data_IF_040119784615
#
_entry.id   IF_040119784615
#
_cell.length_a   1.000
_cell.length_b   1.000
_cell.length_c   1.000
_cell.angle_alpha   90.00
_cell.angle_beta   90.00
_cell.angle_gamma   90.00
#
_symmetry.space_group_name_H-M   'P 1'
#
loop_
_entity.id
_entity.type
_entity.pdbx_description
1 polymer ?
#
# COMPACT_ATOMS: atom_id res chain seq x y z
N UNK A 1 -11.81 17.85 -14.46
CA UNK A 1 -12.87 17.41 -13.89
C UNK A 1 -13.16 16.16 -14.17
N UNK A 2 -13.43 14.92 -13.25
CA UNK A 2 -13.65 13.76 -13.80
C UNK A 2 -15.10 13.32 -14.19
N UNK A 3 -15.48 13.29 -15.09
CA UNK A 3 -16.90 13.21 -15.22
C UNK A 3 -17.65 12.56 -14.54
N UNK A 4 -18.72 13.11 -13.86
CA UNK A 4 -19.03 12.24 -12.34
C UNK A 4 -20.26 10.93 -12.79
N UNK A 5 -19.93 11.25 -13.81
CA UNK A 5 -21.35 10.06 -14.77
C UNK A 5 -20.52 8.96 -15.48
N UNK A 6 -19.45 8.99 -15.72
CA UNK A 6 -18.48 7.71 -16.18
C UNK A 6 -17.69 6.92 -15.13
N UNK A 7 -18.46 5.82 -16.56
CA UNK A 7 -18.17 4.85 -15.83
C UNK A 7 -16.56 4.57 -15.56
N UNK A 8 -15.86 4.41 -14.11
CA UNK A 8 -14.28 4.12 -14.49
C UNK A 8 -13.83 2.90 -14.20
N UNK A 9 -13.27 2.12 -14.96
CA UNK A 9 -12.34 0.99 -14.66
C UNK A 9 -10.77 1.00 -14.62
N UNK A 10 -10.91 0.87 -13.41
CA UNK A 10 -9.72 0.46 -12.56
C UNK A 10 -8.84 -0.84 -12.58
N UNK A 11 -7.29 -1.18 -12.19
CA UNK A 11 -7.12 -2.20 -12.06
C UNK A 11 -6.01 -2.15 -10.55
N UNK A 12 -5.82 -3.48 -9.82
CA UNK A 12 -4.65 -3.35 -8.98
C UNK A 12 -3.52 -3.10 -9.91
N UNK A 13 -2.62 -2.93 -9.32
CA UNK A 13 -1.28 -2.96 -9.90
C UNK A 13 0.14 -3.43 -8.71
N UNK A 14 0.69 -4.38 -9.40
CA UNK A 14 2.12 -4.83 -9.29
C UNK A 14 2.88 -4.57 -10.01
N UNK A 15 4.04 -4.48 -10.41
CA UNK A 15 5.05 -4.38 -11.33
C UNK A 15 5.43 -6.21 -11.64
N UNK A 16 5.34 -6.32 -12.57
CA UNK A 16 5.03 -8.00 -13.13
C UNK A 16 6.51 -8.83 -12.70
N UNK A 17 7.36 -8.26 -12.50
CA UNK A 17 8.69 -8.48 -12.12
C UNK A 17 9.00 -8.76 -11.06
N UNK A 18 8.29 -7.97 -9.88
CA UNK A 18 8.91 -7.56 -8.75
C UNK A 18 7.78 -7.78 -7.78
N UNK A 19 6.65 -7.42 -7.94
CA UNK A 19 5.61 -7.99 -7.38
C UNK A 19 5.56 -7.23 -5.85
N UNK A 20 4.89 -7.26 -4.81
CA UNK A 20 5.19 -6.63 -3.72
C UNK A 20 6.51 -6.39 -3.36
N UNK A 21 7.38 -6.83 -3.78
CA UNK A 21 8.86 -6.13 -2.99
C UNK A 21 9.21 -5.11 -4.20
N UNK A 22 8.71 -3.96 -5.21
CA UNK A 22 8.94 -3.59 -6.17
C UNK A 22 9.00 -1.72 -5.33
N UNK A 23 8.93 -1.49 -3.83
CA UNK A 23 9.54 -0.45 -3.55
C UNK A 23 10.52 -0.56 -2.84
N UNK A 24 11.48 -1.74 -2.34
CA UNK A 24 12.76 -2.18 -2.19
C UNK A 24 13.99 -1.91 -3.45
N UNK A 25 13.50 -2.19 -4.48
CA UNK A 25 13.52 -2.12 -6.12
C UNK A 25 13.06 -1.28 -7.12
N UNK A 26 13.20 -0.31 -7.15
CA UNK A 26 11.88 0.56 -7.59
C UNK A 26 12.73 1.01 -8.59
N UNK A 27 12.21 0.90 -9.84
CA UNK A 27 12.93 1.00 -11.09
C UNK A 27 11.54 2.16 -11.95
N UNK A 28 11.89 3.32 -12.36
CA UNK A 28 11.02 4.39 -12.78
C UNK A 28 10.60 4.03 -14.34
N UNK A 29 11.56 3.28 -15.03
CA UNK A 29 11.10 2.95 -16.07
C UNK A 29 10.40 1.61 -16.70
N UNK A 30 10.52 0.70 -15.46
CA UNK A 30 9.30 -0.25 -15.30
C UNK A 30 7.75 0.16 -14.97
N UNK A 31 7.96 1.21 -13.98
CA UNK A 31 6.38 2.40 -14.22
C UNK A 31 5.81 2.47 -15.38
N UNK A 32 6.69 3.17 -15.88
CA UNK A 32 6.23 4.37 -17.16
C UNK A 32 5.79 3.39 -17.96
N UNK A 33 6.98 2.30 -18.45
CA UNK A 33 6.12 1.25 -19.54
C UNK A 33 5.01 0.55 -19.03
N UNK A 34 4.57 0.08 -17.99
CA UNK A 34 3.31 -0.60 -17.70
C UNK A 34 2.04 0.27 -17.45
N UNK A 35 2.72 1.89 -16.99
CA UNK A 35 1.70 2.68 -17.12
C UNK A 35 1.26 3.23 -18.25
N UNK A 36 2.07 3.21 -19.36
CA UNK A 36 1.28 3.17 -20.49
C UNK A 36 0.61 2.22 -20.89
N UNK A 37 1.24 0.96 -20.81
CA UNK A 37 0.26 -0.13 -20.76
C UNK A 37 -1.52 0.06 -20.13
N UNK A 38 -1.31 0.82 -19.10
CA UNK A 38 -2.63 0.60 -18.73
C UNK A 38 -3.27 1.30 -19.25
N UNK A 39 -3.10 2.60 -19.33
CA UNK A 39 -3.50 3.80 -20.59
C UNK A 39 -4.10 2.96 -21.87
N UNK A 40 -2.83 2.40 -22.35
CA UNK A 40 -3.59 2.02 -23.78
C UNK A 40 -5.04 1.01 -23.63
N UNK A 41 -4.99 0.25 -22.55
CA UNK A 41 -5.95 -1.11 -22.54
C UNK A 41 -7.37 0.03 -22.16
N UNK A 42 -7.18 1.09 -21.92
CA UNK A 42 -8.34 2.31 -21.31
C UNK A 42 -8.57 1.92 -19.96
N UNK A 43 -7.68 1.83 -19.01
CA UNK A 43 -7.85 1.37 -17.74
C UNK A 43 -7.82 2.92 -17.05
N UNK A 44 -8.52 3.69 -16.64
CA UNK A 44 -8.46 5.27 -16.30
C UNK A 44 -7.61 5.40 -14.35
N UNK A 45 -7.80 4.11 -13.37
CA UNK A 45 -7.26 4.17 -12.67
C UNK A 45 -6.24 2.88 -12.28
N UNK A 46 -5.49 3.34 -11.71
CA UNK A 46 -4.39 1.82 -10.70
C UNK A 46 -3.94 2.53 -9.30
N UNK A 47 -4.73 1.17 -9.39
CA UNK A 47 -4.70 0.77 -7.33
C UNK A 47 -3.13 0.64 -7.14
N UNK A 48 -2.61 1.14 -6.36
CA UNK A 48 -0.95 0.94 -5.97
C UNK A 48 -1.13 0.40 -4.23
N UNK A 49 -0.34 -0.11 -3.96
CA UNK A 49 -0.27 -0.46 -2.54
C UNK A 49 1.03 -0.33 -1.78
N UNK A 50 1.21 0.78 -0.84
CA UNK A 50 2.03 1.30 0.06
C UNK A 50 2.06 0.22 0.90
N UNK A 51 3.29 -0.57 0.85
CA UNK A 51 3.93 -1.95 1.38
C UNK A 51 4.44 -1.29 2.69
N UNK A 52 3.96 -1.86 4.10
CA UNK A 52 3.50 -0.85 5.26
C UNK A 52 4.99 -1.08 5.61
N UNK A 53 5.99 -2.04 5.78
CA UNK A 53 7.35 -2.50 6.31
C UNK A 53 8.10 -1.37 5.23
N UNK A 54 7.91 -0.84 3.98
CA UNK A 54 9.13 -0.27 3.15
C UNK A 54 8.66 1.27 3.84
N UNK A 55 7.79 1.55 3.50
CA UNK A 55 7.47 2.92 4.09
C UNK A 55 7.53 3.50 5.49
N UNK A 56 7.41 2.62 6.37
CA UNK A 56 7.85 2.69 7.81
C UNK A 56 8.30 1.25 8.62
N UNK A 57 9.77 1.61 8.46
CA UNK A 57 10.75 0.10 8.65
C UNK A 57 10.98 0.56 10.36
N UNK A 58 10.78 1.41 11.01
CA UNK A 58 10.25 1.41 12.49
C UNK A 58 8.91 2.77 12.77
N UNK A 59 8.65 2.36 14.13
CA UNK A 59 7.69 2.70 14.27
C UNK A 59 7.74 4.44 14.68
N UNK A 60 8.53 5.11 14.58
CA UNK A 60 9.27 6.65 14.43
C UNK A 60 9.71 7.35 13.25
N UNK A 61 9.72 6.17 12.48
CA UNK A 61 10.74 6.65 11.08
C UNK A 61 9.66 6.54 10.06
N UNK A 62 9.96 7.02 9.47
CA UNK A 62 9.46 7.03 7.41
C UNK A 62 10.30 7.38 6.82
N UNK A 63 10.25 6.19 6.04
CA UNK A 63 11.10 6.28 4.29
C UNK A 63 11.01 7.16 3.58
N UNK A 64 12.26 7.79 3.67
CA UNK A 64 11.94 9.04 2.67
C UNK A 64 12.38 8.97 1.20
N UNK A 65 13.00 7.54 0.87
CA UNK A 65 13.28 7.34 -0.28
C UNK A 65 12.10 6.43 -0.91
N UNK A 66 11.20 5.36 0.13
CA UNK A 66 9.88 5.45 -0.40
C UNK A 66 9.02 6.43 -0.85
N UNK A 67 8.78 7.66 0.08
CA UNK A 67 8.17 8.29 -0.18
C UNK A 67 8.59 9.44 -1.46
N UNK A 68 9.93 9.30 -1.67
CA UNK A 68 10.19 10.17 -2.98
C UNK A 68 9.93 9.13 -4.18
N UNK A 69 9.64 7.80 -4.37
CA UNK A 69 9.38 6.88 -4.97
C UNK A 69 7.96 6.65 -5.76
N UNK A 70 7.22 7.12 -4.71
CA UNK A 70 5.94 7.24 -4.72
C UNK A 70 5.16 8.35 -5.75
N UNK A 71 6.30 9.67 -5.06
CA UNK A 71 6.10 10.80 -5.95
C UNK A 71 6.59 10.75 -7.46
N UNK A 72 7.63 9.93 -7.40
CA UNK A 72 7.78 9.22 -9.12
C UNK A 72 7.08 8.79 -9.55
N UNK A 73 6.00 7.63 -9.01
CA UNK A 73 5.04 6.98 -9.30
C UNK A 73 4.00 7.50 -9.50
N UNK A 74 3.17 8.47 -8.89
CA UNK A 74 2.64 9.81 -9.60
C UNK A 74 2.59 10.72 -10.08
N UNK A 75 3.77 11.86 -10.77
CA UNK A 75 4.37 11.75 -11.86
C UNK A 75 4.12 11.09 -13.07
N UNK A 76 4.77 9.55 -12.96
CA UNK A 76 4.58 8.90 -14.38
C UNK A 76 3.08 8.83 -14.29
N UNK A 77 2.18 8.14 -13.66
CA UNK A 77 1.24 8.38 -13.70
C UNK A 77 0.03 9.49 -14.44
N UNK A 78 0.93 10.92 -13.68
CA UNK A 78 0.01 12.27 -14.60
C UNK A 78 0.04 12.04 -15.80
N UNK A 79 1.35 11.64 -15.97
CA UNK A 79 2.51 11.91 -17.48
C UNK A 79 1.63 10.81 -18.52
N UNK A 80 1.13 9.74 -17.85
CA UNK A 80 0.43 8.69 -18.46
C UNK A 80 -1.27 8.62 -18.90
N UNK A 81 -1.74 9.90 -17.96
CA UNK A 81 -3.53 10.47 -18.31
C UNK A 81 -3.99 9.10 -17.27
N UNK A 82 -3.36 8.38 -16.00
CA UNK A 82 -4.12 7.89 -15.30
C UNK A 82 -3.81 8.28 -14.04
N UNK A 83 -5.43 8.02 -13.00
CA UNK A 83 -4.95 8.54 -12.07
C UNK A 83 -4.16 7.47 -10.91
N UNK A 84 -4.32 7.39 -9.48
CA UNK A 84 -3.30 6.22 -8.74
C UNK A 84 -4.20 6.37 -7.63
N UNK A 85 -4.77 5.49 -6.74
CA UNK A 85 -5.57 5.33 -5.64
C UNK A 85 -4.71 4.46 -4.77
N UNK A 86 -3.72 5.64 -3.95
CA UNK A 86 -2.87 4.30 -3.15
C UNK A 86 -3.95 4.07 -1.81
N UNK A 87 -3.04 2.64 -1.54
CA UNK A 87 -4.05 1.65 -0.51
C UNK A 87 -2.86 1.83 0.64
N UNK A 88 -3.28 2.30 1.75
CA UNK A 88 -2.21 2.35 3.27
C UNK A 88 -2.57 0.84 3.74
N UNK A 89 -1.48 0.42 4.60
CA UNK A 89 -1.57 -0.73 5.37
C UNK A 89 -1.94 -1.87 5.25
N UNK A 90 -1.26 -2.33 3.84
CA UNK A 90 -1.46 -3.60 3.38
C UNK A 90 -1.41 -4.99 3.85
N UNK A 91 -1.84 -5.30 5.13
CA UNK A 91 -1.52 -6.03 5.87
C UNK A 91 -2.36 -7.55 5.29
N UNK A 92 -2.87 -7.88 4.48
CA UNK A 92 -3.51 -9.20 3.54
C UNK A 92 -3.45 -8.79 2.37
N UNK A 93 -2.64 -9.48 1.53
CA UNK A 93 -3.39 -9.99 0.13
C UNK A 93 -2.73 -11.52 -0.09
N UNK A 94 -3.77 -11.76 -0.89
CA UNK A 94 -3.85 -13.33 -1.79
C UNK A 94 -3.36 -14.49 -0.92
N UNK A 95 -3.89 -14.22 0.24
CA UNK A 95 -3.84 -15.24 1.31
C UNK A 95 -2.72 -15.26 2.43
N UNK A 96 -2.04 -14.13 2.14
CA UNK A 96 -0.67 -14.01 2.89
C UNK A 96 -0.76 -13.01 4.12
N UNK A 97 -0.52 -12.71 5.37
CA UNK A 97 -0.74 -11.77 5.87
C UNK A 97 1.08 -10.76 6.32
N UNK A 98 1.05 -9.75 6.13
CA UNK A 98 2.04 -8.86 5.94
C UNK A 98 2.18 -8.05 6.75
N UNK A 99 3.18 -8.44 7.57
CA UNK A 99 3.09 -7.31 8.81
C UNK A 99 4.51 -6.86 9.07
N UNK A 100 4.95 -5.19 9.90
CA UNK A 100 6.30 -4.77 10.07
C UNK A 100 6.49 -5.57 11.85
N UNK A 101 8.24 -6.08 11.12
CA UNK A 101 8.59 -6.78 12.59
C UNK A 101 8.03 -6.11 13.82
N UNK A 102 8.37 -4.81 13.81
CA UNK A 102 7.79 -4.21 14.97
C UNK A 102 6.41 -4.02 15.57
N UNK A 103 5.36 -4.12 14.31
CA UNK A 103 3.81 -4.31 15.03
C UNK A 103 3.43 -5.70 15.01
N UNK A 104 4.35 -6.28 15.23
CA UNK A 104 4.95 -7.97 15.95
C UNK A 104 4.66 -7.79 17.89
N UNK A 105 3.89 -9.06 18.27
CA UNK A 105 3.93 -9.32 19.70
C UNK A 105 4.54 -10.41 19.99
N UNK A 106 5.36 -10.34 21.27
CA UNK A 106 6.47 -11.79 21.69
C UNK A 106 5.59 -13.19 21.78
N UNK A 107 4.17 -12.99 21.51
CA UNK A 107 3.15 -14.32 21.77
C UNK A 107 2.94 -14.95 20.74
N UNK A 108 2.53 -16.17 20.29
CA UNK A 108 2.49 -16.39 19.30
C UNK A 108 0.96 -16.25 18.90
N UNK A 109 0.12 -16.38 17.70
CA UNK A 109 -1.03 -16.50 16.89
C UNK A 109 -1.72 -17.77 17.95
N UNK A 110 -2.66 -17.28 18.43
CA UNK A 110 -3.63 -18.56 18.52
C UNK A 110 -4.50 -19.35 17.87
N UNK A 111 -4.76 -18.79 16.92
CA UNK A 111 -5.42 -19.35 15.24
C UNK A 111 -4.58 -19.95 14.28
N UNK A 112 -2.81 -19.55 14.51
CA UNK A 112 -2.19 -20.43 14.01
C UNK A 112 -2.08 -19.08 12.11
N UNK A 113 -1.81 -17.91 11.96
CA UNK A 113 -2.18 -16.87 11.45
C UNK A 113 -0.77 -16.95 10.84
N UNK A 114 -0.29 -17.97 9.89
CA UNK A 114 1.48 -17.28 9.34
C UNK A 114 1.07 -15.75 8.60
N UNK A 115 1.86 -15.22 8.75
CA UNK A 115 2.48 -13.98 8.89
C UNK A 115 4.02 -13.78 8.00
N UNK A 116 4.17 -12.75 7.26
CA UNK A 116 5.37 -12.18 6.45
C UNK A 116 5.57 -10.77 7.33
N UNK A 117 7.14 -11.17 7.57
CA UNK A 117 7.90 -9.46 8.36
C UNK A 117 9.19 -9.87 7.77
N UNK A 118 9.87 -8.70 7.14
CA UNK A 118 10.93 -8.65 6.49
C UNK A 118 11.42 -9.84 5.41
N UNK A 119 10.37 -10.49 4.86
CA UNK A 119 10.69 -11.48 3.91
C UNK A 119 10.74 -12.85 4.67
N UNK A 120 10.29 -13.18 5.76
CA UNK A 120 10.40 -14.37 6.73
C UNK A 120 9.27 -14.73 6.91
N UNK A 121 9.06 -16.18 7.40
CA UNK A 121 7.34 -16.56 8.45
C UNK A 121 7.53 -16.50 9.14
N UNK A 122 6.64 -16.22 9.70
CA UNK A 122 6.51 -15.95 11.41
C UNK A 122 4.64 -16.42 12.12
N UNK A 123 4.87 -16.97 12.88
CA UNK A 123 3.57 -17.44 13.70
C UNK A 123 3.20 -16.26 14.73
N UNK A 124 3.76 -15.21 14.87
CA UNK A 124 3.76 -14.02 15.69
C UNK A 124 2.18 -13.25 15.83
N UNK A 125 1.66 -13.24 16.83
CA UNK A 125 0.63 -12.43 16.60
C UNK A 125 1.10 -10.85 16.35
N UNK A 126 -0.15 -10.59 15.52
CA UNK A 126 -0.06 -8.93 15.08
C UNK A 126 -0.48 -8.18 16.64
N UNK A 127 0.18 -6.91 16.49
CA UNK A 127 -0.80 -5.93 17.50
C UNK A 127 -1.98 -5.52 17.04
N UNK A 128 -3.19 -4.91 17.44
CA UNK A 128 -4.31 -5.14 17.23
C UNK A 128 -5.00 -3.47 16.64
N UNK A 129 -4.39 -3.28 15.11
CA UNK A 129 -4.53 -2.20 14.73
C UNK A 129 -5.77 -0.82 15.08
N UNK A 130 -6.42 -1.87 15.45
CA UNK A 130 -8.00 -0.96 15.61
C UNK A 130 -8.17 -0.55 16.93
N UNK A 131 -7.46 -1.23 18.38
CA UNK A 131 -7.84 -0.86 19.45
C UNK A 131 -6.31 -0.55 20.19
N UNK A 132 -5.56 -0.52 19.55
CA UNK A 132 -4.40 -0.30 20.15
C UNK A 132 -3.54 0.89 20.18
N UNK A 133 -3.69 1.78 21.15
CA UNK A 133 -3.24 3.47 20.84
C UNK A 133 -1.78 3.82 19.96
N UNK A 134 -1.01 2.73 20.08
CA UNK A 134 0.75 2.79 19.78
C UNK A 134 -0.12 2.50 18.12
N UNK A 135 -0.32 1.89 18.19
CA UNK A 135 -0.89 1.29 16.37
C UNK A 135 -1.51 2.49 15.63
N UNK A 136 -2.71 3.29 15.93
CA UNK A 136 -3.43 4.14 16.19
C UNK A 136 -2.46 5.54 15.86
N UNK A 137 -1.50 5.67 16.51
CA UNK A 137 -0.42 6.56 16.62
C UNK A 137 0.54 6.49 15.58
N UNK A 138 0.88 5.45 15.35
CA UNK A 138 2.41 4.83 14.33
C UNK A 138 1.96 5.17 12.82
N UNK A 139 0.45 4.40 12.75
CA UNK A 139 -1.21 4.48 11.74
C UNK A 139 -0.62 6.21 11.13
N UNK A 140 -1.30 6.93 11.69
CA UNK A 140 -1.14 8.38 11.68
C UNK A 140 -0.42 8.95 11.44
N UNK A 141 0.70 8.91 11.67
CA UNK A 141 2.11 9.30 11.37
C UNK A 141 2.57 9.04 9.51
N UNK A 142 2.18 7.67 9.39
CA UNK A 142 2.62 7.09 7.92
C UNK A 142 1.22 8.49 7.02
N UNK A 143 0.05 8.47 7.46
CA UNK A 143 -0.72 8.72 6.57
C UNK A 143 -0.42 10.39 6.73
N UNK A 144 -0.02 10.94 7.70
CA UNK A 144 0.41 12.68 8.05
C UNK A 144 1.49 12.37 6.91
N UNK A 145 2.65 11.71 6.85
CA UNK A 145 3.48 11.79 5.94
C UNK A 145 3.34 12.07 4.65
N UNK A 146 2.68 10.77 4.58
CA UNK A 146 2.26 10.63 2.77
C UNK A 146 1.16 12.26 2.47
N UNK A 147 0.19 11.79 3.09
CA UNK A 147 -1.04 13.46 2.66
C UNK A 147 -0.64 14.43 2.77
N UNK A 148 0.24 14.77 3.81
CA UNK A 148 1.24 16.30 3.81
C UNK A 148 1.89 16.43 2.37
N UNK A 149 2.67 15.52 1.70
CA UNK A 149 3.62 15.93 0.95
C UNK A 149 2.83 15.21 -0.78
N UNK A 150 1.53 14.81 -0.44
CA UNK A 150 1.20 14.52 -1.65
C UNK A 150 -0.37 14.64 -1.71
N UNK A 151 -1.02 14.69 -0.65
CA UNK A 151 -2.23 15.15 -0.41
C UNK A 151 -3.20 15.71 -2.01
N UNK A 152 -2.54 16.99 -2.54
CA UNK A 152 -3.01 17.24 -3.48
C UNK A 152 -2.67 17.00 -5.15
N UNK A 153 -1.93 16.01 -5.16
CA UNK A 153 -1.08 15.89 -5.98
C UNK A 153 -2.13 15.12 -7.21
N UNK A 154 -2.18 15.59 -8.56
CA UNK A 154 -3.16 15.81 -9.23
C UNK A 154 -3.71 14.41 -10.09
N UNK A 155 -2.41 13.05 -9.54
CA UNK A 155 -2.25 12.12 -10.07
C UNK A 155 -3.48 10.99 -8.87
N UNK A 156 -3.34 11.90 -8.30
CA UNK A 156 -4.46 11.07 -6.58
C UNK A 156 -5.91 10.70 -7.34
N UNK A 157 -6.18 10.03 -7.38
CA UNK A 157 -8.10 9.35 -7.74
C UNK A 157 -8.56 9.76 -6.50
N UNK A 158 -8.08 8.88 -4.98
CA UNK A 158 -8.54 8.62 -3.51
C UNK A 158 -7.76 8.04 -3.04
N UNK A 159 -8.25 8.24 -1.56
CA UNK A 159 -7.22 7.69 -0.58
C UNK A 159 -8.02 6.06 0.07
N UNK A 160 -6.96 4.91 0.25
CA UNK A 160 -7.66 3.58 0.61
C UNK A 160 -7.12 3.17 1.64
N UNK A 161 -7.60 2.95 2.86
CA UNK A 161 -7.29 1.89 3.43
C UNK A 161 -7.84 0.68 3.69
N UNK A 162 -6.98 -0.57 3.41
CA UNK A 162 -7.52 -1.85 3.24
C UNK A 162 -6.14 -2.23 4.51
N UNK A 163 -6.53 -2.34 5.63
CA UNK A 163 -6.53 -2.97 6.34
C UNK A 163 -7.40 -3.98 7.07
N UNK A 164 -7.49 -5.16 6.83
CA UNK A 164 -7.94 -6.52 7.38
C UNK A 164 -9.14 -6.83 7.20
N UNK A 165 -9.97 -5.82 6.51
CA UNK A 165 -11.61 -6.07 6.28
C UNK A 165 -11.92 -7.43 5.62
N UNK A 166 -10.72 -7.99 5.17
CA UNK A 166 -11.35 -9.81 4.82
C UNK A 166 -10.46 -11.10 6.06
N UNK A 167 -9.94 -10.12 6.52
CA UNK A 167 -9.31 -11.77 7.51
C UNK A 167 -10.65 -11.67 8.80
N UNK A 168 -10.86 -11.23 8.82
CA UNK A 168 -12.13 -11.16 10.50
C UNK A 168 -13.87 -11.63 9.41
N UNK A 169 -13.50 -12.71 8.97
CA UNK A 169 -14.75 -13.73 8.57
C UNK A 169 -15.85 -13.51 9.69
N UNK A 170 -16.60 -11.96 9.83
CA UNK A 170 -17.76 -12.15 10.74
C UNK A 170 -18.60 -13.48 10.24
N UNK A 171 -18.58 -14.65 10.60
CA UNK A 171 -19.66 -15.84 10.44
C UNK A 171 -20.87 -15.05 11.06
N UNK A 172 -22.22 -14.73 10.09
CA UNK A 172 -23.04 -14.71 10.42
C UNK A 172 -23.92 -15.69 10.57
#
# INVERSE_FOLDING_TARGET
MVDETAFVLAVNYWPRKKAMYWWKDFERAEVETEFAQIAALGLGVARIFLFWEDFQPAPDRINDQALSDLGTVLDVAREAGIKIMPTFFTGHMSGINWWPRWALTPEEDLEGLLRITDGQYTTRAGRDPYADPFMIDVENRLVDAVCSRYGAHPAIYSWNFSMFSEVFGVGI
#
